data_IF_457422588397
#
_entry.id   IF_457422588397
#
_cell.length_a   1.000
_cell.length_b   1.000
_cell.length_c   1.000
_cell.angle_alpha   90.00
_cell.angle_beta   90.00
_cell.angle_gamma   90.00
#
_symmetry.space_group_name_H-M   'P 1'
#
loop_
_entity.id
_entity.type
_entity.pdbx_description
1 polymer ?
#
# COMPACT_ATOMS: atom_id res chain seq x y z
N UNK A 1 -11.17 26.20 2.52
CA UNK A 1 -9.93 26.02 1.31
C UNK A 1 -10.43 24.84 0.90
N UNK A 2 -10.40 24.31 -0.32
CA UNK A 2 -10.39 22.91 -1.01
C UNK A 2 -9.37 22.58 -1.94
N UNK A 3 -9.43 21.45 -2.98
CA UNK A 3 -8.76 20.86 -4.19
C UNK A 3 -9.87 20.17 -4.73
N UNK A 4 -9.89 20.22 -5.76
CA UNK A 4 -10.92 20.14 -6.47
C UNK A 4 -10.37 19.20 -7.54
N UNK A 5 -10.49 18.33 -8.60
CA UNK A 5 -10.02 18.35 -10.09
C UNK A 5 -11.77 17.51 -10.89
N UNK A 6 -12.51 18.10 -10.43
CA UNK A 6 -14.23 17.62 -10.93
C UNK A 6 -14.42 15.88 -10.69
N UNK A 7 -14.03 15.01 -9.80
CA UNK A 7 -13.76 13.84 -9.55
C UNK A 7 -13.99 13.74 -8.06
N UNK A 8 -13.09 14.75 -7.65
CA UNK A 8 -13.15 14.51 -6.04
C UNK A 8 -12.93 16.22 -5.64
N UNK A 9 -13.25 16.48 -4.98
CA UNK A 9 -13.13 17.76 -3.95
C UNK A 9 -13.30 17.01 -2.21
N UNK A 10 -11.98 18.09 -2.03
CA UNK A 10 -11.04 17.60 -0.62
C UNK A 10 -11.47 19.14 -0.24
N UNK A 11 -12.05 19.31 0.79
CA UNK A 11 -12.04 20.49 1.98
C UNK A 11 -10.67 20.39 3.44
N UNK A 12 -10.39 21.23 3.73
CA UNK A 12 -9.00 21.59 4.36
C UNK A 12 -9.75 22.82 5.47
N UNK A 13 -9.12 21.96 6.77
CA UNK A 13 -9.30 23.10 7.45
C UNK A 13 -8.20 24.69 7.97
N UNK A 14 -9.06 25.59 7.00
CA UNK A 14 -8.73 26.87 7.62
C UNK A 14 -7.58 26.99 8.73
N UNK A 15 -7.80 26.84 9.67
CA UNK A 15 -6.63 26.74 10.52
C UNK A 15 -5.66 25.85 10.72
N UNK A 16 -5.27 25.10 10.58
CA UNK A 16 -4.27 23.84 10.95
C UNK A 16 -3.89 23.46 9.04
N UNK A 17 -4.71 23.41 8.46
CA UNK A 17 -4.46 22.93 7.16
C UNK A 17 -4.73 21.54 6.81
N UNK A 18 -5.10 20.89 7.73
CA UNK A 18 -5.20 19.30 7.91
C UNK A 18 -6.66 19.26 7.04
N UNK A 19 -6.50 18.13 6.29
CA UNK A 19 -7.81 17.76 5.74
C UNK A 19 -9.25 17.40 6.52
N UNK A 20 -10.31 17.54 6.37
CA UNK A 20 -11.64 17.84 6.89
C UNK A 20 -12.66 17.24 6.59
N UNK A 21 -12.57 16.80 5.04
CA UNK A 21 -13.66 16.26 4.37
C UNK A 21 -13.28 15.59 2.94
N UNK A 22 -13.54 15.03 2.36
CA UNK A 22 -13.97 14.37 1.09
C UNK A 22 -15.20 14.13 0.35
N UNK A 23 -15.38 14.64 -0.65
CA UNK A 23 -16.63 14.29 -1.67
C UNK A 23 -16.15 13.90 -2.96
N UNK A 24 -16.98 12.97 -3.13
CA UNK A 24 -17.13 12.72 -4.70
C UNK A 24 -18.28 12.95 -5.24
N UNK A 25 -18.85 12.54 -6.89
CA UNK A 25 -20.18 12.32 -7.13
C UNK A 25 -21.47 11.52 -6.40
N UNK A 26 -20.99 10.28 -5.26
CA UNK A 26 -21.27 9.38 -5.18
C UNK A 26 -21.50 9.70 -3.78
N UNK A 27 -20.90 10.43 -2.66
CA UNK A 27 -20.87 9.96 -1.66
C UNK A 27 -19.97 11.81 -0.94
N UNK A 28 -19.96 12.11 0.27
CA UNK A 28 -19.81 13.08 1.45
C UNK A 28 -19.13 12.77 2.35
N UNK A 29 -18.17 12.80 2.68
CA UNK A 29 -17.48 11.96 4.11
C UNK A 29 -16.91 13.12 5.19
N UNK A 30 -17.16 13.57 6.19
CA UNK A 30 -16.14 13.45 6.99
C UNK A 30 -14.38 13.52 7.56
N UNK A 31 -13.67 13.82 6.96
CA UNK A 31 -12.13 13.02 7.29
C UNK A 31 -11.58 14.09 8.21
N UNK A 32 -12.03 13.72 9.31
CA UNK A 32 -10.64 14.66 10.29
C UNK A 32 -9.35 13.92 10.60
N UNK A 33 -8.50 14.80 10.04
CA UNK A 33 -7.25 14.17 10.06
C UNK A 33 -6.78 15.25 11.31
N UNK A 34 -5.55 14.09 11.69
CA UNK A 34 -5.12 14.70 13.12
C UNK A 34 -3.65 14.15 12.98
N UNK A 35 -2.79 14.74 13.67
CA UNK A 35 -1.10 13.88 14.33
C UNK A 35 -1.51 13.78 16.10
N UNK A 36 -1.02 12.74 16.48
CA UNK A 36 -0.79 12.34 17.56
C UNK A 36 0.36 11.36 17.70
N UNK A 37 0.27 11.84 19.21
CA UNK A 37 1.93 10.61 19.77
C UNK A 37 1.59 10.09 20.91
N UNK A 38 2.20 8.98 20.94
CA UNK A 38 2.36 7.83 22.26
C UNK A 38 3.50 8.19 22.75
N UNK A 39 3.32 8.11 24.16
CA UNK A 39 4.12 8.24 25.17
C UNK A 39 4.96 6.62 25.37
N UNK A 40 6.57 6.29 25.76
CA UNK A 40 6.46 4.65 26.73
C UNK A 40 6.23 4.59 28.02
N UNK A 41 5.57 3.41 28.25
CA UNK A 41 5.42 3.73 29.61
C UNK A 41 6.82 3.30 30.62
N UNK A 42 7.00 4.04 31.52
CA UNK A 42 7.85 4.40 32.50
C UNK A 42 8.54 2.73 33.20
N UNK A 43 9.89 2.50 33.82
CA UNK A 43 10.06 1.48 34.32
C UNK A 43 9.36 1.57 36.05
N UNK A 44 8.77 0.32 36.17
CA UNK A 44 8.22 -0.17 37.81
C UNK A 44 8.99 -1.11 38.30
N UNK A 45 10.47 -0.41 39.30
CA UNK A 45 11.42 -0.81 39.87
C UNK A 45 10.72 -1.71 40.84
N UNK A 46 9.45 -2.28 40.84
CA UNK A 46 8.97 -3.49 42.15
C UNK A 46 8.08 -4.22 41.34
N UNK A 47 8.68 -5.96 41.73
CA UNK A 47 8.17 -6.89 41.32
C UNK A 47 8.30 -7.67 39.95
N UNK A 48 9.83 -8.19 39.29
CA UNK A 48 9.79 -8.36 37.90
C UNK A 48 9.85 -10.34 37.92
N UNK A 49 8.60 -10.67 38.28
CA UNK A 49 7.88 -11.99 37.00
C UNK A 49 7.70 -11.83 35.93
N UNK A 50 8.68 -11.50 35.09
CA UNK A 50 8.79 -11.08 34.04
C UNK A 50 7.36 -9.61 33.44
N UNK A 51 7.76 -8.69 34.29
CA UNK A 51 6.17 -7.38 33.96
C UNK A 51 6.55 -6.57 33.87
N UNK A 52 8.33 -6.35 33.28
CA UNK A 52 8.62 -4.83 33.03
C UNK A 52 8.95 -4.21 32.05
N UNK A 53 8.57 -4.55 30.77
CA UNK A 53 8.90 -4.58 29.58
C UNK A 53 8.41 -3.19 29.23
N UNK A 54 9.53 -2.71 28.56
CA UNK A 54 9.26 -1.06 28.09
C UNK A 54 8.81 -1.37 26.44
N UNK A 55 8.66 -0.15 25.90
CA UNK A 55 8.44 0.06 24.10
C UNK A 55 10.05 0.08 24.17
N UNK A 56 10.18 -0.98 22.74
CA UNK A 56 11.52 -0.58 22.20
C UNK A 56 11.49 -1.32 21.04
N UNK A 57 12.35 -1.79 19.65
CA UNK A 57 12.22 -2.08 18.47
C UNK A 57 11.14 -2.68 18.15
N UNK A 58 10.89 -4.23 19.27
CA UNK A 58 9.68 -5.03 18.66
C UNK A 58 8.58 -4.17 19.35
N UNK A 59 8.46 -4.20 21.04
CA UNK A 59 7.53 -4.03 21.75
C UNK A 59 6.99 -2.35 21.67
N UNK A 60 5.66 -2.68 21.45
CA UNK A 60 4.97 -1.50 21.95
C UNK A 60 4.38 -1.40 22.84
N UNK A 61 4.80 -0.68 23.68
CA UNK A 61 3.90 -0.52 25.25
C UNK A 61 3.50 1.05 25.57
N UNK A 62 2.79 1.54 25.17
CA UNK A 62 2.62 2.90 25.70
C UNK A 62 1.83 3.39 26.72
N UNK A 63 2.24 4.29 26.99
CA UNK A 63 1.86 4.77 28.46
C UNK A 63 0.62 5.16 28.98
N UNK A 64 -0.37 5.32 27.20
CA UNK A 64 -2.26 5.51 27.61
C UNK A 64 -2.38 5.65 25.72
N UNK A 65 -3.37 6.36 25.96
CA UNK A 65 -4.10 6.70 24.67
C UNK A 65 -2.95 7.45 24.34
N UNK A 66 -3.22 7.94 23.04
CA UNK A 66 -2.76 9.18 22.19
C UNK A 66 -2.63 10.51 22.40
N UNK A 67 -1.96 11.35 22.71
CA UNK A 67 -2.21 12.82 22.48
C UNK A 67 -2.14 13.29 21.69
N UNK A 68 -3.19 14.63 21.42
CA UNK A 68 -2.48 15.43 20.17
C UNK A 68 -1.78 15.76 20.22
N UNK A 69 -1.23 16.18 18.98
CA UNK A 69 0.23 17.22 18.72
C UNK A 69 -0.61 18.59 18.49
N UNK A 70 -0.13 19.81 19.10
CA UNK A 70 -0.46 21.02 18.70
C UNK A 70 -0.59 21.69 17.40
N UNK A 71 -1.66 22.29 16.78
CA UNK A 71 -1.65 22.76 15.48
C UNK A 71 -1.47 24.38 15.48
N UNK A 72 -1.93 25.20 16.69
CA UNK A 72 -1.98 26.46 16.36
C UNK A 72 -0.91 26.99 15.41
N UNK A 73 0.61 26.40 15.86
CA UNK A 73 1.41 27.38 14.65
C UNK A 73 1.70 27.09 13.56
N UNK A 74 0.43 25.80 13.00
CA UNK A 74 1.05 25.25 11.87
C UNK A 74 0.96 26.19 10.48
N UNK A 75 1.14 26.43 9.97
CA UNK A 75 1.56 27.29 8.43
C UNK A 75 1.00 26.59 7.16
N UNK A 76 0.67 26.83 6.44
CA UNK A 76 0.19 26.09 5.01
C UNK A 76 0.16 26.99 4.17
N UNK A 77 0.71 26.72 2.63
CA UNK A 77 0.43 27.04 1.78
C UNK A 77 -0.50 26.14 0.23
N UNK A 78 -1.05 27.07 -0.64
CA UNK A 78 -2.01 25.92 -1.64
C UNK A 78 -0.95 27.04 -2.82
N UNK A 79 -1.21 25.76 -3.53
CA UNK A 79 -0.59 25.78 -4.59
C UNK A 79 -2.22 25.19 -6.05
N UNK A 80 -2.33 25.88 -6.51
CA UNK A 80 -3.48 25.40 -7.45
C UNK A 80 -2.74 25.44 -9.14
N UNK A 81 -2.61 24.28 -9.78
CA UNK A 81 -2.44 24.39 -11.21
C UNK A 81 -3.05 23.43 -12.08
N UNK A 82 -3.37 23.51 -13.57
CA UNK A 82 -3.97 23.07 -14.06
C UNK A 82 -4.13 21.30 -14.40
N UNK A 83 -2.69 20.55 -14.10
CA UNK A 83 -2.49 19.26 -13.43
C UNK A 83 -2.54 18.29 -12.34
N UNK A 84 -1.97 20.03 -11.21
CA UNK A 84 -2.19 19.11 -9.78
C UNK A 84 -2.33 20.49 -9.03
N UNK A 85 -3.11 20.18 -8.21
CA UNK A 85 -3.44 21.17 -6.96
C UNK A 85 -3.05 20.26 -5.43
N UNK A 86 -2.24 21.01 -4.47
CA UNK A 86 -1.37 20.87 -3.45
C UNK A 86 -1.75 21.86 -2.51
N UNK A 87 -1.92 21.13 -1.54
CA UNK A 87 -1.58 22.20 -0.11
C UNK A 87 -0.64 21.50 0.56
N UNK A 88 0.18 22.19 0.90
CA UNK A 88 1.97 21.94 2.12
C UNK A 88 1.44 22.67 3.23
N UNK A 89 1.37 21.69 4.15
CA UNK A 89 1.72 21.90 5.49
C UNK A 89 2.57 22.15 6.50
N UNK A 90 3.21 22.94 7.18
CA UNK A 90 4.54 22.95 7.99
C UNK A 90 3.94 23.11 9.36
N UNK A 91 4.17 21.89 10.14
CA UNK A 91 3.99 21.52 11.57
C UNK A 91 3.16 20.49 11.95
N UNK A 92 2.91 19.67 12.76
CA UNK A 92 3.21 20.23 14.16
C UNK A 92 4.61 20.04 14.29
N UNK A 93 5.13 21.15 15.27
CA UNK A 93 6.77 21.43 14.69
C UNK A 93 7.56 20.52 15.89
N UNK A 94 6.97 19.44 17.15
CA UNK A 94 7.45 18.69 17.53
C UNK A 94 7.91 17.22 17.19
N UNK A 95 7.14 17.56 15.89
CA UNK A 95 7.80 16.47 14.64
C UNK A 95 7.80 17.02 13.44
N UNK A 96 8.54 18.03 13.46
CA UNK A 96 8.85 18.85 12.35
C UNK A 96 8.65 18.78 11.14
N UNK A 97 7.17 18.52 10.91
CA UNK A 97 6.32 17.76 9.69
C UNK A 97 6.42 18.88 8.67
N UNK A 98 6.62 18.00 7.37
CA UNK A 98 5.82 18.57 6.37
C UNK A 98 4.78 17.89 5.50
N UNK A 99 4.13 18.01 5.43
CA UNK A 99 2.41 17.51 4.61
C UNK A 99 2.27 17.97 3.32
N UNK A 100 2.86 16.96 2.63
CA UNK A 100 1.64 17.71 0.87
C UNK A 100 0.71 16.62 0.93
N UNK A 101 -0.46 17.35 0.77
CA UNK A 101 -1.82 16.83 0.15
C UNK A 101 -2.23 17.01 -1.37
N UNK A 102 -2.23 16.26 -2.14
CA UNK A 102 -2.07 16.75 -3.60
C UNK A 102 -3.75 15.91 -4.27
N UNK A 103 -3.89 16.38 -5.12
CA UNK A 103 -5.05 16.08 -6.30
C UNK A 103 -4.45 16.45 -7.55
N UNK A 104 -4.66 15.31 -8.02
CA UNK A 104 -3.98 14.87 -9.88
C UNK A 104 -5.21 15.28 -10.61
N UNK A 105 -5.26 15.78 -11.62
CA UNK A 105 -6.06 15.73 -12.94
C UNK A 105 -6.57 14.30 -13.15
N UNK A 106 -7.75 13.86 -13.32
CA UNK A 106 -8.61 12.88 -13.46
C UNK A 106 -7.90 11.46 -12.78
N UNK A 107 -7.74 11.71 -11.53
CA UNK A 107 -8.06 10.93 -10.11
C UNK A 107 -8.53 10.60 -9.07
N UNK A 108 -9.04 9.17 -8.67
CA UNK A 108 -10.41 9.08 -7.60
C UNK A 108 -9.87 8.99 -6.46
N UNK A 109 -8.15 9.83 -5.74
CA UNK A 109 -8.10 9.82 -4.63
C UNK A 109 -6.86 10.61 -4.55
N UNK A 110 -6.59 11.16 -3.12
CA UNK A 110 -6.07 11.97 -2.20
C UNK A 110 -4.48 11.42 -2.31
N UNK A 111 -3.80 12.17 -3.11
CA UNK A 111 -2.17 11.61 -2.41
C UNK A 111 -1.93 12.08 -0.85
N UNK A 112 -1.01 11.76 -0.41
CA UNK A 112 -0.55 12.27 1.31
C UNK A 112 0.48 12.04 1.56
N UNK A 113 1.48 13.24 1.55
CA UNK A 113 3.26 12.54 1.71
C UNK A 113 3.05 13.04 3.24
N UNK A 114 3.65 12.71 4.00
CA UNK A 114 4.23 12.98 5.35
C UNK A 114 5.77 12.60 5.36
N UNK A 115 7.12 13.97 5.80
CA UNK A 115 8.23 14.53 5.71
C UNK A 115 7.72 14.19 7.84
N UNK A 116 8.65 13.55 8.49
CA UNK A 116 8.55 13.57 10.29
C UNK A 116 9.80 13.02 10.34
N UNK A 117 10.27 14.18 11.26
CA UNK A 117 11.33 14.29 11.85
C UNK A 117 10.89 14.29 13.27
N UNK A 118 11.49 13.27 14.13
CA UNK A 118 11.43 12.59 15.47
C UNK A 118 12.56 12.96 16.41
N UNK A 119 13.61 13.23 15.37
CA UNK A 119 15.08 13.04 16.42
C UNK A 119 15.23 13.81 17.37
N UNK A 120 14.66 15.05 17.84
CA UNK A 120 14.56 16.03 18.77
C UNK A 120 13.97 15.17 20.33
N UNK A 121 12.98 13.96 19.99
CA UNK A 121 11.97 13.74 20.63
C UNK A 121 12.54 12.49 21.32
N UNK A 122 12.24 12.23 22.72
CA UNK A 122 12.06 10.70 23.63
C UNK A 122 11.22 10.09 23.58
N UNK A 123 11.01 8.84 23.97
CA UNK A 123 10.42 8.00 23.66
C UNK A 123 8.74 8.35 23.49
N UNK A 124 8.59 8.60 22.27
CA UNK A 124 7.93 9.16 21.55
C UNK A 124 7.44 8.20 19.67
N UNK A 125 6.50 7.90 19.86
CA UNK A 125 5.52 7.21 18.61
C UNK A 125 4.60 8.46 18.00
N UNK A 126 5.24 8.57 16.95
CA UNK A 126 4.42 9.46 16.30
C UNK A 126 3.34 8.95 15.33
N UNK A 127 1.86 9.26 15.63
CA UNK A 127 0.76 9.04 14.20
C UNK A 127 -0.02 9.98 13.74
N UNK A 128 -0.11 9.41 12.02
CA UNK A 128 -1.67 10.27 11.44
C UNK A 128 -2.96 9.10 11.82
N UNK A 129 -3.70 10.02 12.73
CA UNK A 129 -5.13 9.89 12.75
C UNK A 129 -6.33 10.39 11.92
N UNK A 130 -7.13 9.27 11.40
CA UNK A 130 -8.57 9.88 10.17
C UNK A 130 -9.39 9.40 11.26
N UNK A 131 -10.35 10.19 11.25
CA UNK A 131 -11.75 10.32 12.17
C UNK A 131 -12.75 10.63 11.21
N UNK A 132 -13.66 9.61 11.06
CA UNK A 132 -15.08 9.78 9.97
C UNK A 132 -16.50 9.34 10.90
N UNK A 133 -17.38 9.75 9.91
CA UNK A 133 -18.34 9.54 10.07
C UNK A 133 -18.85 7.57 10.28
N UNK A 134 -17.73 6.86 9.63
CA UNK A 134 -18.17 5.40 9.39
C UNK A 134 -18.34 4.67 10.57
N UNK A 135 -19.68 3.60 10.59
CA UNK A 135 -19.92 3.10 12.00
C UNK A 135 -19.76 1.34 11.42
N UNK A 136 -18.29 0.84 11.73
CA UNK A 136 -17.80 -0.70 11.04
C UNK A 136 -18.15 -1.21 12.52
N UNK A 137 -18.74 -1.50 13.05
CA UNK A 137 -19.32 -2.31 14.33
C UNK A 137 -18.08 -3.10 14.60
N UNK A 138 -16.99 -2.47 15.33
CA UNK A 138 -15.86 -3.04 15.38
C UNK A 138 -14.82 -3.85 14.46
N UNK A 139 -15.36 -3.58 12.90
CA UNK A 139 -14.79 -4.07 12.00
C UNK A 139 -13.80 -3.42 11.61
N UNK A 140 -12.21 -3.62 11.06
CA UNK A 140 -11.24 -2.96 10.66
C UNK A 140 -10.25 -4.29 10.06
N UNK A 141 -10.16 -3.88 8.79
CA UNK A 141 -9.79 -4.24 7.49
C UNK A 141 -7.98 -4.13 7.44
N UNK A 142 -7.45 -5.09 7.50
CA UNK A 142 -5.67 -5.31 7.18
C UNK A 142 -5.08 -5.94 6.05
N UNK A 143 -4.03 -5.54 5.56
CA UNK A 143 -3.53 -6.22 4.64
C UNK A 143 -2.78 -7.34 4.98
N UNK A 144 -2.47 -8.30 4.69
CA UNK A 144 -1.32 -9.07 4.61
C UNK A 144 -0.47 -9.75 3.31
N UNK A 145 0.58 -9.14 3.73
CA UNK A 145 1.80 -9.27 2.81
C UNK A 145 1.67 -8.94 1.49
N UNK A 146 0.61 -8.02 0.88
CA UNK A 146 0.69 -7.04 -0.52
C UNK A 146 -0.38 -8.43 -0.86
N UNK A 147 -1.28 -9.44 -0.24
CA UNK A 147 -1.77 -9.99 -0.80
C UNK A 147 -3.44 -10.33 -1.04
N UNK A 148 -3.60 -10.57 0.68
CA UNK A 148 -5.11 -10.26 0.96
C UNK A 148 -5.31 -9.25 1.99
N UNK A 149 -6.63 -8.95 1.96
CA UNK A 149 -7.64 -8.31 3.09
C UNK A 149 -7.56 -9.33 4.13
N UNK A 150 -7.80 -9.26 5.84
CA UNK A 150 -8.55 -9.67 6.59
C UNK A 150 -9.18 -9.04 7.75
N UNK A 151 -10.33 -9.34 8.40
CA UNK A 151 -10.83 -8.68 9.14
C UNK A 151 -10.09 -8.91 10.32
N UNK A 152 -10.02 -7.85 10.81
CA UNK A 152 -9.62 -7.19 12.39
C UNK A 152 -11.02 -7.00 13.14
N UNK A 153 -10.85 -7.41 14.34
CA UNK A 153 -11.95 -7.21 15.42
C UNK A 153 -11.28 -6.55 16.79
N UNK A 154 -11.85 -5.59 17.06
CA UNK A 154 -11.65 -4.94 18.40
C UNK A 154 -11.91 -5.84 19.54
N UNK A 155 -11.73 -5.91 21.02
CA UNK A 155 -11.91 -6.65 21.88
C UNK A 155 -11.47 -5.60 23.16
N UNK A 156 -12.07 -5.40 24.19
CA UNK A 156 -12.17 -4.62 25.08
C UNK A 156 -11.61 -5.37 26.05
N UNK A 157 -11.41 -6.56 26.34
CA UNK A 157 -10.33 -7.71 27.27
C UNK A 157 -8.80 -7.05 26.78
N UNK A 158 -8.61 -7.19 25.63
CA UNK A 158 -7.34 -6.95 25.25
C UNK A 158 -6.74 -5.43 25.40
N UNK A 159 -4.95 -5.45 25.59
CA UNK A 159 -4.54 -4.02 25.87
C UNK A 159 -4.56 -3.48 24.91
N UNK A 160 -4.26 -2.21 24.56
CA UNK A 160 -4.54 -1.37 23.24
C UNK A 160 -3.11 -1.69 22.44
N UNK A 161 -2.23 -1.82 22.77
CA UNK A 161 -1.33 -1.96 21.73
C UNK A 161 -1.36 -3.57 20.40
N UNK A 162 -2.42 -4.50 21.21
CA UNK A 162 -2.48 -5.91 20.80
C UNK A 162 -4.18 -5.54 19.31
N UNK A 163 -4.35 -4.19 19.18
CA UNK A 163 -5.26 -3.89 18.35
C UNK A 163 -4.31 -3.41 17.05
N UNK A 164 -2.58 -2.73 17.40
CA UNK A 164 -1.77 -2.66 16.32
C UNK A 164 -1.84 -3.79 15.25
N UNK A 165 -1.82 -3.31 14.21
CA UNK A 165 -1.72 -4.58 13.30
C UNK A 165 -1.01 -4.40 12.07
N UNK A 166 -0.11 -5.17 11.88
CA UNK A 166 0.98 -4.41 10.24
C UNK A 166 0.16 -3.86 9.03
N UNK A 167 0.16 -3.45 8.84
CA UNK A 167 0.01 -2.28 7.35
C UNK A 167 0.76 -2.16 6.60
N UNK A 168 0.95 -3.73 5.81
CA UNK A 168 2.06 -2.94 4.28
C UNK A 168 1.83 -2.66 3.68
N UNK A 169 0.45 -2.19 3.11
CA UNK A 169 0.12 -1.68 2.04
C UNK A 169 -1.21 -1.36 1.86
N UNK A 170 -2.19 -1.66 2.34
CA UNK A 170 -3.56 -0.97 2.72
C UNK A 170 -4.02 -1.53 4.35
N UNK A 171 -4.89 -0.49 4.25
CA UNK A 171 -6.03 -0.83 5.59
C UNK A 171 -7.52 0.01 5.00
N UNK A 172 -8.00 -0.57 5.47
CA UNK A 172 -9.40 0.04 5.12
C UNK A 172 -10.80 0.13 6.66
N UNK A 173 -11.63 0.97 6.68
CA UNK A 173 -13.22 0.73 7.64
C UNK A 173 -14.21 0.66 6.55
N UNK A 174 -15.38 -0.11 6.55
CA UNK A 174 -16.47 0.25 6.34
C UNK A 174 -17.81 0.22 6.93
N UNK A 175 -18.65 0.83 6.46
CA UNK A 175 -19.82 0.57 6.81
C UNK A 175 -20.82 0.23 5.85
N UNK A 176 -22.55 0.00 5.72
CA UNK A 176 -23.17 -0.40 4.49
C UNK A 176 -23.32 0.55 3.05
N UNK A 177 -22.96 1.60 3.71
CA UNK A 177 -23.10 2.81 2.28
C UNK A 177 -21.31 3.23 1.92
N UNK A 178 -20.15 3.04 2.85
CA UNK A 178 -19.12 3.68 2.52
C UNK A 178 -17.69 3.14 3.02
N UNK A 179 -16.85 3.56 2.47
CA UNK A 179 -15.41 2.33 2.33
C UNK A 179 -14.33 3.85 2.18
N UNK A 180 -13.66 3.65 3.68
CA UNK A 180 -12.44 4.73 3.42
C UNK A 180 -11.65 3.70 3.27
N UNK A 181 -10.51 3.96 2.45
CA UNK A 181 -9.15 3.03 2.52
C UNK A 181 -8.03 3.52 2.40
N UNK A 182 -6.92 3.12 3.24
CA UNK A 182 -5.96 3.96 3.30
C UNK A 182 -4.69 3.20 2.27
N UNK A 183 -4.41 3.60 1.46
CA UNK A 183 -3.21 2.64 0.86
C UNK A 183 -1.73 2.99 0.82
N UNK A 184 -0.62 2.59 1.19
CA UNK A 184 0.49 2.88 1.82
C UNK A 184 1.83 2.25 1.01
N UNK A 185 2.95 2.92 0.75
CA UNK A 185 4.02 2.59 0.04
C UNK A 185 4.76 1.51 0.91
N UNK A 186 4.52 1.85 2.19
CA UNK A 186 5.60 1.30 3.23
C UNK A 186 4.79 0.78 3.99
N UNK A 187 5.34 -0.65 4.99
CA UNK A 187 5.09 -1.14 5.70
C UNK A 187 5.11 -0.23 7.35
N UNK A 188 3.56 -0.19 7.61
CA UNK A 188 3.49 0.63 9.25
C UNK A 188 2.65 -0.32 9.89
N UNK A 189 2.50 0.41 11.10
CA UNK A 189 1.39 -0.18 12.53
C UNK A 189 0.22 0.53 11.70
N UNK A 190 -0.70 -0.10 11.63
CA UNK A 190 -2.25 -0.01 12.05
C UNK A 190 -3.04 0.23 13.17
N UNK A 191 -4.22 0.68 13.34
CA UNK A 191 -5.26 0.35 14.53
C UNK A 191 -6.55 1.05 14.09
N UNK A 192 -7.87 0.32 14.38
CA UNK A 192 -8.47 1.00 14.73
C UNK A 192 -9.05 0.98 16.06
N UNK A 193 -8.90 1.99 16.91
CA UNK A 193 -9.43 2.37 18.41
C UNK A 193 -10.46 2.64 18.86
N UNK A 194 -11.21 3.03 17.94
CA UNK A 194 -12.55 3.44 18.12
C UNK A 194 -13.17 3.36 16.72
N UNK A 195 -14.61 3.33 16.64
CA UNK A 195 -14.96 3.78 15.91
C UNK A 195 -15.01 5.11 14.96
N UNK A 196 -14.98 4.67 13.59
CA UNK A 196 -14.79 5.61 12.44
C UNK A 196 -13.47 5.76 12.69
N UNK A 197 -12.57 5.56 13.66
CA UNK A 197 -10.68 5.77 13.27
C UNK A 197 -9.82 5.28 12.84
N UNK A 198 -9.37 5.47 11.80
CA UNK A 198 -8.03 4.95 11.36
C UNK A 198 -6.23 5.50 11.88
N UNK A 199 -6.03 4.90 12.60
CA UNK A 199 -4.59 5.68 13.11
C UNK A 199 -3.58 4.49 12.49
N UNK A 200 -2.39 5.26 11.95
CA UNK A 200 -1.23 4.46 11.05
C UNK A 200 0.09 5.27 12.18
N UNK A 201 0.97 4.25 12.89
CA UNK A 201 2.47 5.04 13.18
C UNK A 201 2.97 5.55 11.89
N UNK A 202 3.88 6.57 12.07
CA UNK A 202 4.78 7.24 11.54
C UNK A 202 5.71 7.23 11.35
N UNK A 203 6.60 6.95 12.66
CA UNK A 203 7.90 7.03 13.37
C UNK A 203 7.99 7.00 14.54
N UNK A 204 8.88 5.95 15.54
CA UNK A 204 9.15 6.05 16.85
C UNK A 204 10.56 5.81 17.21
N UNK A 205 10.79 7.11 18.46
CA UNK A 205 12.19 7.30 18.82
C UNK A 205 11.92 6.66 20.58
N UNK A 206 12.83 5.48 20.92
CA UNK A 206 12.70 5.10 22.16
C UNK A 206 14.18 4.91 23.20
N UNK A 207 14.09 5.71 24.32
CA UNK A 207 15.25 5.41 24.71
C UNK A 207 15.98 4.76 25.74
N UNK A 208 15.05 3.60 25.09
CA UNK A 208 15.22 1.96 26.16
C UNK A 208 15.16 1.47 25.04
N UNK A 209 15.85 -0.39 25.63
CA UNK A 209 15.71 -1.50 24.48
C UNK A 209 14.27 -1.97 25.34
N UNK A 210 13.88 -3.10 24.51
CA UNK A 210 13.05 -3.97 25.10
C UNK A 210 13.30 -5.18 25.21
N UNK A 211 14.54 -5.70 26.01
CA UNK A 211 14.90 -7.01 26.02
C UNK A 211 14.60 -8.14 25.09
N UNK A 212 14.45 -7.97 24.28
CA UNK A 212 14.68 -9.35 23.00
C UNK A 212 15.49 -9.25 22.00
N UNK A 213 16.48 -8.91 22.57
CA UNK A 213 18.21 -9.53 21.90
C UNK A 213 18.52 -8.80 21.46
N UNK A 214 18.13 -7.78 20.82
CA UNK A 214 19.34 -5.94 20.45
C UNK A 214 19.93 -5.33 21.09
N UNK A 215 19.11 -5.39 22.20
CA UNK A 215 19.81 -4.66 23.32
C UNK A 215 20.45 -3.17 23.15
N UNK A 216 19.69 -2.58 21.93
CA UNK A 216 19.72 -1.34 21.70
C UNK A 216 18.31 -0.37 21.55
N UNK A 217 18.26 1.24 22.43
CA UNK A 217 17.54 2.01 21.76
C UNK A 217 16.93 2.30 20.25
N UNK A 218 16.07 2.59 20.16
CA UNK A 218 16.22 3.26 19.08
C UNK A 218 16.28 4.34 18.57
N UNK A 219 17.20 5.12 18.02
CA UNK A 219 17.91 6.55 18.15
C UNK A 219 18.26 6.58 17.14
N UNK A 220 18.36 5.85 15.70
CA UNK A 220 19.07 6.05 14.45
C UNK A 220 18.14 6.68 13.34
N UNK A 221 17.15 7.64 13.94
CA UNK A 221 15.85 8.08 13.11
C UNK A 221 16.31 9.07 12.19
N UNK A 222 15.90 9.37 10.87
CA UNK A 222 16.30 9.96 9.94
C UNK A 222 14.77 10.77 10.12
N UNK A 223 15.36 11.83 8.91
CA UNK A 223 13.61 12.10 8.84
C UNK A 223 12.91 11.33 8.03
N UNK A 224 11.87 10.53 8.16
CA UNK A 224 10.89 9.99 7.35
C UNK A 224 10.18 10.46 6.71
N UNK A 225 10.07 9.50 5.47
CA UNK A 225 8.88 10.09 4.74
C UNK A 225 7.50 8.62 4.47
N UNK A 226 6.59 8.98 4.12
CA UNK A 226 5.32 8.22 4.47
C UNK A 226 4.83 8.68 3.59
N UNK A 227 3.93 7.67 2.32
CA UNK A 227 3.20 7.98 1.21
C UNK A 227 1.91 7.19 1.46
N UNK A 228 1.02 7.83 1.20
CA UNK A 228 0.15 7.23 1.08
C UNK A 228 -1.20 7.69 0.08
N UNK A 229 -2.30 6.72 0.06
CA UNK A 229 -3.59 7.47 -0.87
C UNK A 229 -5.13 7.02 -0.28
N UNK A 230 -5.31 8.10 0.04
CA UNK A 230 -6.93 7.98 0.42
C UNK A 230 -8.21 8.17 -0.44
N UNK A 231 -8.97 7.27 -0.55
CA UNK A 231 -10.00 6.22 -1.53
C UNK A 231 -11.15 6.56 -0.94
N UNK A 232 -12.28 7.21 -1.35
CA UNK A 232 -13.73 7.13 -0.57
C UNK A 232 -14.19 6.47 -1.91
N UNK A 233 -15.45 5.32 -1.14
CA UNK A 233 -15.64 4.87 -2.45
C UNK A 233 -17.66 4.49 -1.40
N UNK A 234 -18.32 4.45 -2.67
CA UNK A 234 -19.46 3.69 -1.74
C UNK A 234 -19.67 2.02 -1.90
N UNK A 235 -20.71 2.18 -1.38
CA UNK A 235 -20.86 0.11 -0.89
C UNK A 235 -22.02 0.35 -0.81
N UNK A 236 -22.97 -0.58 -2.37
CA UNK A 236 -24.04 -1.32 -2.26
C UNK A 236 -24.52 -2.21 -1.39
N UNK A 237 -24.93 -1.97 -0.44
CA UNK A 237 -25.41 -2.82 0.91
C UNK A 237 -24.34 -3.15 1.89
N UNK A 238 -24.96 -4.55 2.85
CA UNK A 238 -23.62 -4.80 4.02
C UNK A 238 -23.03 -6.32 3.24
N UNK A 239 -22.13 -6.52 4.11
CA UNK A 239 -21.23 -7.85 3.05
C UNK A 239 -22.40 -8.52 3.05
N UNK A 240 -22.11 -9.64 1.74
CA UNK A 240 -22.91 -10.41 1.14
C UNK A 240 -23.12 -11.59 2.34
N UNK A 241 -22.09 -12.08 3.12
CA UNK A 241 -22.33 -13.27 4.54
C UNK A 241 -22.43 -12.61 5.56
N UNK A 242 -23.22 -12.82 6.63
CA UNK A 242 -22.87 -12.94 7.97
C UNK A 242 -21.58 -13.33 8.40
N UNK A 243 -20.40 -12.21 8.35
CA UNK A 243 -18.59 -12.25 8.95
C UNK A 243 -17.78 -13.10 7.99
N UNK A 244 -17.75 -12.74 6.62
CA UNK A 244 -16.50 -13.04 6.21
C UNK A 244 -15.36 -12.43 6.98
N UNK A 245 -14.38 -13.88 6.88
CA UNK A 245 -13.18 -13.34 7.81
C UNK A 245 -11.98 -12.50 6.73
N UNK A 246 -12.28 -12.76 5.32
CA UNK A 246 -11.35 -12.09 4.29
C UNK A 246 -12.51 -11.49 3.39
N UNK A 247 -11.25 -9.96 2.69
CA UNK A 247 -12.45 -8.85 1.91
C UNK A 247 -11.57 -8.61 0.88
N UNK A 248 -11.87 -7.67 0.50
CA UNK A 248 -11.64 -7.67 -1.45
C UNK A 248 -11.26 -6.16 -1.46
N UNK A 249 -10.59 -5.77 -2.02
CA UNK A 249 -10.57 -4.35 -3.04
C UNK A 249 -11.79 -4.41 -4.08
N UNK A 250 -12.05 -2.96 -3.92
CA UNK A 250 -12.35 -2.87 -5.88
C UNK A 250 -11.30 -2.92 -6.05
N UNK A 251 -11.45 -3.29 -7.91
CA UNK A 251 -10.67 -3.67 -9.06
C UNK A 251 -10.41 -2.04 -9.10
N UNK A 252 -10.42 -1.09 -9.01
CA UNK A 252 -10.00 0.52 -8.76
C UNK A 252 -8.71 0.45 -7.74
N UNK A 253 -9.19 0.08 -6.61
CA UNK A 253 -7.86 0.03 -5.49
C UNK A 253 -6.81 -0.82 -5.41
N UNK A 254 -7.25 -1.99 -6.16
CA UNK A 254 -6.50 -3.18 -6.46
C UNK A 254 -5.53 -2.47 -7.33
N UNK A 255 -5.69 -1.53 -8.22
CA UNK A 255 -4.95 -0.50 -9.39
C UNK A 255 -4.49 0.23 -9.02
N UNK A 256 -4.82 0.87 -8.09
CA UNK A 256 -4.23 2.23 -7.47
C UNK A 256 -3.06 1.80 -5.69
N UNK A 257 -3.47 0.37 -5.55
CA UNK A 257 -2.80 -0.27 -4.81
C UNK A 257 -1.06 -0.80 -5.92
N UNK A 258 -1.19 -1.51 -7.13
CA UNK A 258 -0.17 -1.57 -7.61
C UNK A 258 0.59 -0.34 -8.41
N UNK A 259 -0.46 0.78 -8.43
CA UNK A 259 0.55 1.49 -9.14
C UNK A 259 1.04 2.77 -7.95
N UNK A 260 1.05 2.43 -6.69
CA UNK A 260 1.90 3.21 -5.31
C UNK A 260 2.91 2.56 -5.41
N UNK A 261 2.85 0.99 -5.44
CA UNK A 261 4.29 0.02 -5.20
C UNK A 261 5.01 -0.41 -6.51
N UNK A 262 4.22 0.02 -7.88
CA UNK A 262 5.06 -0.22 -9.21
C UNK A 262 4.76 1.23 -9.88
N UNK A 263 5.49 2.69 -9.50
CA UNK A 263 5.56 3.32 -10.02
C UNK A 263 6.45 3.53 -11.53
N UNK A 264 6.19 4.52 -12.08
CA UNK A 264 6.61 4.19 -13.68
C UNK A 264 8.22 4.81 -13.40
N UNK A 265 9.10 4.15 -14.01
CA UNK A 265 10.40 4.32 -14.22
C UNK A 265 11.08 5.43 -14.90
N UNK A 266 11.21 6.71 -14.81
CA UNK A 266 11.66 7.93 -15.32
C UNK A 266 13.15 7.96 -15.75
N UNK A 267 13.49 7.62 -16.99
CA UNK A 267 15.01 7.49 -17.48
C UNK A 267 15.12 8.95 -17.91
N UNK A 268 16.07 9.38 -17.97
CA UNK A 268 16.54 10.76 -18.55
C UNK A 268 17.56 10.49 -19.33
N UNK A 269 17.80 10.73 -20.23
CA UNK A 269 18.95 10.78 -21.84
C UNK A 269 19.47 12.23 -21.69
N UNK A 270 21.14 12.09 -22.28
CA UNK A 270 21.87 13.33 -21.98
C UNK A 270 21.57 13.82 -22.84
N UNK A 271 21.71 13.51 -24.18
CA UNK A 271 22.12 13.82 -25.97
C UNK A 271 21.55 12.27 -26.37
N UNK A 272 20.27 12.79 -27.10
CA UNK A 272 20.08 11.88 -28.09
C UNK A 272 20.30 12.78 -29.53
N UNK A 273 21.11 11.84 -30.81
CA UNK A 273 21.81 12.94 -31.27
C UNK A 273 20.80 12.34 -32.46
N UNK A 274 20.54 13.52 -33.54
CA UNK A 274 19.59 13.23 -34.24
C UNK A 274 19.01 11.55 -35.42
N UNK A 275 20.59 10.71 -35.20
CA UNK A 275 20.30 9.84 -35.95
C UNK A 275 20.19 8.67 -34.57
N UNK A 276 20.30 9.01 -33.29
CA UNK A 276 19.77 8.37 -32.88
C UNK A 276 18.31 8.41 -32.53
N UNK A 277 18.03 9.18 -31.80
CA UNK A 277 16.20 10.24 -31.88
C UNK A 277 15.45 9.23 -33.02
N UNK A 278 16.16 9.17 -34.07
CA UNK A 278 15.44 8.63 -35.45
C UNK A 278 14.81 6.86 -35.37
N UNK A 279 16.38 6.47 -34.19
CA UNK A 279 16.42 5.03 -34.30
C UNK A 279 15.69 4.32 -33.29
N UNK A 280 15.27 5.21 -31.92
CA UNK A 280 14.42 4.85 -30.73
C UNK A 280 13.27 5.17 -30.92
N UNK A 281 12.83 3.82 -30.98
CA UNK A 281 10.97 4.09 -31.19
C UNK A 281 9.89 4.47 -30.38
N UNK A 282 9.22 5.00 -30.42
CA UNK A 282 8.21 5.71 -29.32
C UNK A 282 7.75 4.62 -28.59
N UNK A 283 7.60 3.76 -28.44
CA UNK A 283 7.15 2.63 -27.94
C UNK A 283 7.80 1.43 -27.88
N UNK A 284 8.10 0.95 -26.79
CA UNK A 284 8.33 -0.37 -26.50
C UNK A 284 7.83 -0.98 -25.64
N UNK A 285 6.95 -2.03 -25.89
CA UNK A 285 5.69 -3.02 -25.34
C UNK A 285 6.78 -4.31 -25.21
N UNK A 286 6.68 -4.85 -23.69
CA UNK A 286 6.80 -6.36 -23.54
C UNK A 286 6.17 -6.94 -23.71
N UNK A 287 4.85 -6.67 -23.72
CA UNK A 287 3.77 -7.86 -24.59
C UNK A 287 2.82 -7.36 -25.59
N UNK A 288 2.61 -8.12 -25.88
CA UNK A 288 1.49 -7.98 -27.03
C UNK A 288 0.23 -7.16 -27.31
N UNK A 289 -0.06 -7.51 -25.97
CA UNK A 289 -1.26 -6.83 -26.01
C UNK A 289 -1.70 -6.65 -24.37
N UNK A 290 -2.42 -5.95 -23.52
CA UNK A 290 -2.18 -5.61 -22.23
C UNK A 290 -3.27 -7.02 -21.64
N UNK A 291 -2.68 -7.52 -20.35
CA UNK A 291 -3.09 -8.27 -19.23
C UNK A 291 -4.72 -7.67 -18.78
N UNK A 292 -5.28 -8.64 -18.59
CA UNK A 292 -6.56 -8.15 -17.85
C UNK A 292 -6.64 -7.04 -17.15
N UNK A 293 -7.30 -6.51 -16.45
CA UNK A 293 -7.32 -5.43 -15.10
C UNK A 293 -7.63 -6.42 -13.88
N UNK A 294 -7.81 -7.33 -14.00
CA UNK A 294 -7.56 -8.07 -12.55
C UNK A 294 -6.30 -8.77 -12.29
N UNK A 295 -5.66 -9.48 -13.60
CA UNK A 295 -4.69 -9.65 -13.38
C UNK A 295 -3.45 -9.30 -13.63
N UNK A 296 -2.21 -9.35 -12.30
CA UNK A 296 -1.11 -8.70 -12.23
C UNK A 296 0.11 -9.69 -12.82
N UNK A 297 1.05 -9.57 -13.44
CA UNK A 297 2.46 -10.06 -13.68
C UNK A 297 3.26 -9.38 -12.34
N UNK A 298 3.24 -10.84 -11.33
CA UNK A 298 3.91 -10.66 -10.24
C UNK A 298 5.26 -10.44 -10.32
N UNK A 299 5.82 -11.39 -11.45
CA UNK A 299 7.16 -11.15 -11.84
C UNK A 299 7.25 -11.86 -13.46
N UNK A 300 8.22 -11.62 -14.04
CA UNK A 300 8.69 -12.21 -15.47
C UNK A 300 10.12 -12.03 -15.43
N UNK A 301 10.73 -13.22 -15.71
CA UNK A 301 12.51 -13.71 -15.69
C UNK A 301 12.23 -14.65 -16.49
N UNK A 302 13.79 -14.07 -17.18
CA UNK A 302 14.45 -14.87 -18.13
C UNK A 302 15.37 -16.09 -17.60
N UNK A 303 14.96 -17.49 -17.90
CA UNK A 303 16.01 -18.47 -17.20
C UNK A 303 17.37 -18.59 -17.65
N UNK A 304 18.05 -19.37 -16.68
CA UNK A 304 19.63 -19.66 -17.13
C UNK A 304 19.72 -21.03 -17.38
N UNK A 305 20.15 -21.77 -17.98
CA UNK A 305 20.96 -23.08 -18.24
C UNK A 305 21.55 -23.28 -16.79
N UNK A 306 22.12 -24.40 -16.23
CA UNK A 306 22.94 -24.93 -15.00
C UNK A 306 24.08 -24.49 -15.02
N UNK A 307 24.32 -23.76 -13.86
CA UNK A 307 25.68 -23.11 -13.46
C UNK A 307 27.27 -24.48 -13.66
N UNK A 308 28.08 -24.44 -14.82
CA UNK A 308 29.14 -25.62 -15.25
C UNK A 308 29.85 -24.78 -14.32
N UNK A 309 30.60 -25.46 -13.35
CA UNK A 309 31.75 -25.40 -12.70
C UNK A 309 32.94 -25.55 -13.44
N UNK A 310 34.06 -24.73 -13.96
CA UNK A 310 35.30 -25.44 -15.00
C UNK A 310 36.02 -25.56 -13.67
N UNK A 311 37.27 -26.45 -13.99
CA UNK A 311 38.17 -27.26 -13.31
C UNK A 311 39.18 -25.86 -12.78
N UNK A 312 38.73 -25.18 -13.33
CA UNK A 312 39.61 -23.58 -12.94
C UNK A 312 39.17 -22.54 -11.93
N UNK A 313 37.75 -23.26 -11.26
CA UNK A 313 37.34 -22.29 -10.40
C UNK A 313 35.98 -21.48 -11.52
N UNK A 314 36.11 -21.56 -12.40
CA UNK A 314 35.51 -20.11 -13.04
C UNK A 314 33.90 -20.33 -13.05
N UNK A 315 33.42 -19.80 -13.08
CA UNK A 315 31.20 -20.20 -12.58
C UNK A 315 30.87 -19.44 -14.66
N UNK A 316 30.58 -20.83 -15.08
CA UNK A 316 29.76 -20.96 -16.57
C UNK A 316 28.63 -21.00 -16.37
N UNK A 317 27.77 -19.69 -16.89
CA UNK A 317 26.40 -20.04 -16.57
C UNK A 317 25.70 -19.43 -18.15
N UNK A 318 25.13 -19.72 -18.93
CA UNK A 318 24.34 -19.29 -20.24
C UNK A 318 22.80 -18.80 -19.92
N UNK A 319 22.65 -18.00 -21.04
CA UNK A 319 21.21 -17.66 -20.61
C UNK A 319 20.39 -19.21 -21.43
N UNK A 320 18.99 -18.92 -21.16
CA UNK A 320 18.35 -20.32 -21.73
C UNK A 320 16.83 -19.54 -22.87
N UNK A 321 17.04 -20.19 -23.80
CA UNK A 321 15.51 -19.52 -24.70
C UNK A 321 14.21 -19.97 -23.81
N UNK A 322 14.11 -19.27 -22.67
CA UNK A 322 12.86 -19.70 -21.82
C UNK A 322 12.76 -18.36 -20.92
N UNK A 323 11.67 -18.47 -20.28
CA UNK A 323 11.54 -16.85 -19.05
C UNK A 323 9.83 -17.96 -18.33
N UNK A 324 10.38 -17.25 -17.05
CA UNK A 324 9.32 -17.74 -16.03
C UNK A 324 8.26 -16.16 -15.83
N UNK A 325 6.97 -16.91 -15.73
CA UNK A 325 6.22 -15.88 -15.81
C UNK A 325 5.21 -16.00 -14.19
N UNK A 326 5.01 -15.07 -13.56
CA UNK A 326 3.93 -15.52 -12.53
C UNK A 326 3.01 -14.24 -12.13
N UNK A 327 1.60 -15.27 -12.67
CA UNK A 327 0.59 -14.27 -12.60
C UNK A 327 -0.37 -14.37 -11.39
N UNK A 328 -0.77 -13.11 -10.62
CA UNK A 328 -1.98 -13.18 -9.63
C UNK A 328 -2.92 -12.45 -10.28
N UNK A 329 -4.39 -13.07 -10.11
CA UNK A 329 -5.66 -12.55 -10.29
C UNK A 329 -6.07 -11.86 -8.94
N UNK A 330 -6.72 -11.07 -9.14
CA UNK A 330 -7.10 -10.07 -7.46
C UNK A 330 -8.44 -10.80 -7.53
N UNK A 331 -8.85 -11.38 -6.01
CA UNK A 331 -10.42 -11.36 -6.06
C UNK A 331 -10.61 -9.17 -5.47
N UNK A 332 -12.15 -9.47 -5.90
CA UNK A 332 -12.88 -8.40 -6.57
C UNK A 332 -14.24 -8.08 -5.54
N UNK A 333 -13.95 -7.05 -4.83
CA UNK A 333 -15.41 -6.95 -3.64
C UNK A 333 -16.28 -6.01 -5.10
N UNK A 334 -17.33 -6.75 -5.49
CA UNK A 334 -18.23 -5.97 -6.50
C UNK A 334 -19.14 -5.72 -6.09
N UNK A 335 -19.67 -5.22 -4.74
CA UNK A 335 -20.35 -4.20 -4.22
C UNK A 335 -20.16 -2.79 -3.95
N UNK A 336 -19.22 -2.72 -5.07
CA UNK A 336 -18.46 -1.40 -5.12
C UNK A 336 -17.82 -1.16 -6.63
N UNK A 337 -18.35 -0.32 -7.17
CA UNK A 337 -18.23 0.14 -8.83
C UNK A 337 -18.16 1.66 -8.67
N UNK A 338 -16.21 1.11 -8.38
CA UNK A 338 -15.81 2.95 -8.41
C UNK A 338 -15.49 2.99 -9.92
N UNK A 339 -16.11 4.15 -10.43
CA UNK A 339 -15.79 5.05 -11.82
C UNK A 339 -14.12 5.70 -11.93
N UNK A 340 -13.14 5.00 -11.80
CA UNK A 340 -11.67 5.53 -12.54
C UNK A 340 -12.28 6.22 -13.73
N UNK A 341 -11.44 7.10 -14.26
CA UNK A 341 -10.71 7.72 -15.49
C UNK A 341 -9.57 7.10 -15.87
N UNK A 342 -9.55 5.80 -15.59
CA UNK A 342 -8.56 4.59 -16.73
C UNK A 342 -9.09 4.17 -17.08
N UNK A 343 -8.59 3.59 -18.22
CA UNK A 343 -9.06 2.93 -19.70
C UNK A 343 -9.12 1.64 -19.36
N UNK A 344 -9.16 1.02 -18.16
CA UNK A 344 -8.99 -0.08 -17.26
C UNK A 344 -9.94 -0.20 -16.26
N UNK A 345 -11.22 -1.05 -16.65
CA UNK A 345 -11.83 -1.34 -15.53
C UNK A 345 -12.75 -2.29 -16.01
N UNK A 346 -12.59 -3.00 -16.90
CA UNK A 346 -13.22 -4.22 -17.46
C UNK A 346 -12.85 -5.04 -16.91
N UNK A 347 -13.27 -6.48 -16.24
CA UNK A 347 -12.89 -7.06 -15.82
C UNK A 347 -13.18 -8.77 -16.95
N UNK A 348 -12.27 -9.64 -17.01
CA UNK A 348 -11.86 -10.51 -17.80
C UNK A 348 -13.37 -11.19 -17.65
N UNK A 349 -14.05 -11.55 -18.47
CA UNK A 349 -15.72 -12.42 -18.63
C UNK A 349 -14.88 -13.90 -18.42
N UNK A 350 -14.16 -14.16 -18.58
CA UNK A 350 -13.02 -15.69 -18.59
C UNK A 350 -12.16 -15.87 -17.62
N UNK A 351 -12.11 -16.56 -16.56
CA UNK A 351 -10.99 -17.33 -16.28
C UNK A 351 -9.69 -17.95 -16.63
N UNK A 352 -9.79 -17.99 -18.00
CA UNK A 352 -8.70 -18.87 -18.89
C UNK A 352 -8.03 -17.39 -18.92
N UNK A 353 -6.78 -17.81 -19.30
CA UNK A 353 -5.68 -16.60 -20.29
C UNK A 353 -4.79 -17.52 -20.91
N UNK A 354 -4.89 -17.19 -22.54
CA UNK A 354 -3.90 -17.94 -23.41
C UNK A 354 -3.17 -17.19 -23.60
N UNK A 355 -1.81 -17.66 -22.78
CA UNK A 355 -0.45 -16.71 -22.65
C UNK A 355 0.45 -16.82 -24.07
N UNK A 356 0.29 -17.26 -24.67
CA UNK A 356 0.83 -17.82 -26.15
C UNK A 356 0.35 -16.25 -26.85
N UNK A 357 -0.76 -15.73 -26.72
CA UNK A 357 -1.24 -14.68 -27.26
C UNK A 357 -0.58 -13.60 -26.52
N UNK A 358 -0.05 -13.06 -25.54
CA UNK A 358 0.52 -12.17 -25.14
C UNK A 358 1.95 -12.01 -25.88
N UNK A 359 3.00 -12.75 -26.27
CA UNK A 359 4.29 -12.29 -26.89
C UNK A 359 4.28 -12.62 -28.09
N UNK A 360 5.37 -11.92 -28.86
CA UNK A 360 5.36 -11.31 -29.89
C UNK A 360 6.43 -11.88 -31.02
N UNK A 361 7.33 -13.02 -29.94
CA UNK A 361 7.91 -13.91 -30.22
C UNK A 361 7.48 -14.88 -30.18
N UNK A 362 7.80 -16.26 -31.12
CA UNK A 362 6.99 -17.28 -31.37
C UNK A 362 7.20 -18.14 -29.98
N UNK A 363 6.32 -18.61 -29.51
CA UNK A 363 6.44 -19.55 -28.00
C UNK A 363 6.08 -21.09 -28.25
N UNK A 364 7.48 -21.89 -28.14
CA UNK A 364 7.21 -23.19 -28.46
C UNK A 364 6.42 -24.36 -27.75
N UNK A 365 6.42 -23.69 -26.27
CA UNK A 365 5.40 -24.37 -25.07
C UNK A 365 5.61 -23.86 -23.88
N UNK A 366 4.55 -23.97 -23.11
CA UNK A 366 4.06 -23.13 -21.86
C UNK A 366 3.40 -24.64 -20.33
N UNK A 367 4.39 -24.23 -19.70
CA UNK A 367 4.37 -25.31 -18.61
C UNK A 367 4.08 -25.14 -17.34
N UNK A 368 3.54 -25.95 -16.59
CA UNK A 368 2.84 -25.39 -15.53
C UNK A 368 4.06 -25.29 -14.30
N UNK A 369 4.59 -24.90 -13.46
CA UNK A 369 5.71 -24.84 -12.34
C UNK A 369 5.21 -24.19 -11.07
N UNK A 370 5.90 -24.65 -10.13
CA UNK A 370 5.69 -24.24 -8.88
C UNK A 370 6.45 -22.93 -8.55
N UNK A 371 5.96 -22.14 -7.78
CA UNK A 371 5.87 -20.81 -7.49
C UNK A 371 7.47 -20.02 -7.78
N UNK A 372 8.17 -20.97 -6.78
CA UNK A 372 9.96 -21.12 -7.08
C UNK A 372 10.41 -22.04 -8.22
N UNK A 373 9.58 -22.33 -9.09
CA UNK A 373 10.06 -22.95 -10.12
C UNK A 373 11.48 -23.73 -10.33
N UNK A 374 11.37 -24.65 -8.79
CA UNK A 374 11.63 -25.75 -8.45
C UNK A 374 11.12 -26.90 -9.49
N UNK A 375 10.12 -26.99 -9.57
CA UNK A 375 9.49 -28.37 -10.04
C UNK A 375 8.66 -27.46 -11.60
N UNK A 376 8.78 -27.81 -12.55
CA UNK A 376 8.17 -28.07 -13.54
C UNK A 376 7.59 -29.03 -14.35
N UNK A 377 5.84 -29.21 -14.66
CA UNK A 377 5.47 -29.90 -15.28
C UNK A 377 5.85 -29.94 -16.72
N UNK A 378 6.92 -30.23 -17.76
CA UNK A 378 7.02 -30.57 -18.65
C UNK A 378 6.18 -31.34 -19.68
N UNK A 379 5.44 -32.54 -18.91
CA UNK A 379 4.77 -33.20 -19.91
C UNK A 379 3.57 -32.70 -20.14
N UNK A 380 3.17 -31.36 -19.43
CA UNK A 380 1.84 -30.39 -19.62
C UNK A 380 2.18 -29.31 -20.10
N UNK A 381 2.30 -29.20 -21.71
CA UNK A 381 2.14 -27.88 -22.22
C UNK A 381 0.54 -27.18 -22.26
N UNK A 382 0.37 -26.03 -22.26
CA UNK A 382 -0.91 -25.42 -21.64
C UNK A 382 -1.04 -24.67 -23.17
N UNK A 383 -2.51 -24.87 -23.48
CA UNK A 383 -3.09 -23.82 -24.88
C UNK A 383 -3.82 -22.69 -23.79
N UNK A 384 -4.21 -22.99 -22.51
CA UNK A 384 -4.94 -21.90 -21.60
C UNK A 384 -4.38 -21.84 -20.02
N UNK A 385 -4.34 -20.96 -19.54
CA UNK A 385 -4.30 -21.14 -18.40
C UNK A 385 -5.33 -20.76 -17.23
N UNK A 386 -6.05 -21.46 -16.71
CA UNK A 386 -7.33 -20.92 -15.59
C UNK A 386 -6.60 -20.38 -14.78
N UNK A 387 -6.75 -19.00 -13.96
CA UNK A 387 -6.45 -18.46 -12.29
C UNK A 387 -7.58 -18.11 -12.34
N UNK A 388 -8.26 -18.57 -10.84
CA UNK A 388 -9.41 -18.25 -10.17
C UNK A 388 -8.87 -16.95 -9.40
N UNK A 389 -10.31 -16.71 -8.68
CA UNK A 389 -9.77 -15.33 -7.77
C UNK A 389 -8.94 -15.57 -6.69
N UNK A 390 -8.44 -14.81 -6.42
CA UNK A 390 -6.79 -15.04 -5.63
C UNK A 390 -6.23 -16.09 -5.56
N UNK A 391 -5.78 -16.67 -6.85
CA UNK A 391 -4.60 -17.38 -7.21
C UNK A 391 -3.60 -16.90 -8.19
N UNK A 392 -2.35 -17.34 -7.55
CA UNK A 392 -0.90 -16.98 -8.09
C UNK A 392 -0.59 -17.99 -8.81
N UNK A 393 -0.72 -18.53 -10.36
CA UNK A 393 0.16 -19.44 -11.13
C UNK A 393 1.05 -19.15 -11.51
N UNK A 394 2.38 -19.76 -11.47
CA UNK A 394 3.57 -19.71 -12.38
C UNK A 394 3.34 -20.51 -13.87
N UNK A 395 4.09 -20.35 -14.51
CA UNK A 395 4.15 -20.84 -16.09
C UNK A 395 5.57 -20.78 -16.51
N UNK A 396 6.86 -21.83 -17.14
CA UNK A 396 7.36 -21.62 -17.45
C UNK A 396 7.64 -21.69 -19.22
N UNK A 397 7.51 -20.40 -20.44
CA UNK A 397 7.70 -20.26 -21.11
C UNK A 397 8.40 -20.71 -22.45
N UNK A 398 8.62 -21.19 -23.39
CA UNK A 398 9.94 -21.41 -23.78
C UNK A 398 9.59 -21.17 -25.52
N UNK A 399 10.42 -20.24 -25.82
CA UNK A 399 10.82 -19.43 -27.00
C UNK A 399 11.76 -20.30 -28.34
#
# INVERSE_FOLDING_TARGET
>A
MQLSNGLITAKFNARTGFLASIQTADASMTVDMSFVYYGARPHKYYFDFGGDHRSGAYLFLPDGDARPLPTDKNTFVVISGPVRQTIIVKGPDEIKMLQHVSLDINTAHLNIRNLVDIRSQGNFEAAMRLKTGIVENDRFYTELNGYQLIRRKHFAKLPLQAHFFPMPGAAFIEDSAHRLTLLGRQALGVASLRPGWMEVILDRRLDQHDWRGMSEPVHDNLQTESNFRLVLETVDGPPPDAEPTTAYHSLANSILAAQIHYPPIVMIANRLDSATSAKVPSEVAGLAKPLPCDVHAVALRTLSQPTKYASDGQRRTKPDNSTALVLHRYGVECRIQTKLSVSCLQMSSSNTIDIRSYFTAPVLSVHPASLSLLYTNNHNDLTQLEILPMELKTVKIKF
#
